data_IF_808948081544
#
_entry.id   IF_808948081544
#
_cell.length_a   1.000
_cell.length_b   1.000
_cell.length_c   1.000
_cell.angle_alpha   90.00
_cell.angle_beta   90.00
_cell.angle_gamma   90.00
#
_symmetry.space_group_name_H-M   'P 1'
#
loop_
_entity.id
_entity.type
_entity.pdbx_description
1 polymer ?
#
# COMPACT_ATOMS: atom_id res chain seq x y z
N UNK A 1 -9.78 -43.07 48.59
CA UNK A 1 -8.04 -42.23 47.91
C UNK A 1 -7.72 -42.35 46.57
N UNK A 2 -8.29 -43.49 45.63
CA UNK A 2 -7.88 -43.23 44.59
C UNK A 2 -8.59 -42.27 43.40
N UNK A 3 -9.69 -41.71 43.87
CA UNK A 3 -10.24 -40.39 42.68
C UNK A 3 -9.87 -39.30 42.75
N UNK A 4 -9.87 -38.93 44.03
CA UNK A 4 -9.16 -37.33 44.36
C UNK A 4 -7.88 -37.19 43.46
N UNK A 5 -7.06 -38.27 42.99
CA UNK A 5 -5.59 -38.39 42.41
C UNK A 5 -5.70 -37.94 41.51
N UNK A 6 -6.86 -38.61 40.54
CA UNK A 6 -7.10 -38.58 38.98
C UNK A 6 -7.86 -37.04 38.64
N UNK A 7 -8.86 -36.63 39.76
CA UNK A 7 -9.40 -35.74 39.44
C UNK A 7 -8.48 -34.18 39.66
N UNK A 8 -6.96 -34.47 40.56
CA UNK A 8 -6.08 -33.27 40.68
C UNK A 8 -5.16 -33.29 39.21
N UNK A 9 -4.83 -34.31 38.59
CA UNK A 9 -3.93 -34.52 37.73
C UNK A 9 -4.95 -34.09 36.19
N UNK A 10 -6.10 -34.45 35.67
CA UNK A 10 -7.30 -34.15 35.03
C UNK A 10 -7.09 -32.26 35.19
N UNK A 11 -7.49 -31.24 36.77
CA UNK A 11 -8.02 -30.33 37.11
C UNK A 11 -5.90 -29.67 36.75
N UNK A 12 -4.70 -30.11 36.71
CA UNK A 12 -3.60 -29.38 36.28
C UNK A 12 -3.31 -29.64 35.16
N UNK A 13 -3.88 -30.22 34.20
CA UNK A 13 -3.65 -30.12 32.52
C UNK A 13 -4.76 -29.60 32.13
N UNK A 14 -5.68 -29.78 32.81
CA UNK A 14 -6.94 -28.33 32.24
C UNK A 14 -6.53 -27.06 32.06
N UNK A 15 -5.72 -26.78 33.44
CA UNK A 15 -5.13 -25.40 33.72
C UNK A 15 -3.67 -25.27 33.11
N UNK A 16 -3.06 -25.87 32.66
CA UNK A 16 -1.31 -26.06 31.92
C UNK A 16 -2.64 -24.96 30.08
N UNK A 17 -3.33 -26.07 30.04
CA UNK A 17 -4.12 -25.80 28.53
C UNK A 17 -4.49 -24.38 28.53
N UNK A 18 -5.52 -24.07 29.68
CA UNK A 18 -5.77 -22.60 29.63
C UNK A 18 -4.94 -21.52 29.99
N UNK A 19 -4.01 -21.92 30.31
CA UNK A 19 -2.51 -20.95 30.62
C UNK A 19 -2.11 -20.71 28.67
N UNK A 20 -1.72 -21.90 28.25
CA UNK A 20 -1.27 -21.94 26.80
C UNK A 20 -1.71 -21.17 26.05
N UNK A 21 -3.40 -21.20 26.14
CA UNK A 21 -4.71 -20.59 25.03
C UNK A 21 -4.19 -19.15 25.58
N UNK A 22 -3.95 -18.84 26.85
CA UNK A 22 -4.57 -17.10 26.94
C UNK A 22 -3.17 -16.69 26.33
N UNK A 23 -1.95 -16.84 26.74
CA UNK A 23 -0.67 -16.89 25.66
C UNK A 23 -0.64 -16.75 24.83
N UNK A 24 -1.24 -17.66 23.88
CA UNK A 24 -1.52 -17.73 22.60
C UNK A 24 -2.24 -16.56 21.70
N UNK A 25 -3.30 -16.50 23.01
CA UNK A 25 -4.26 -15.69 22.36
C UNK A 25 -3.58 -13.98 22.32
N UNK A 26 -2.83 -13.53 23.34
CA UNK A 26 -2.17 -12.77 23.57
C UNK A 26 -0.95 -12.34 22.34
N UNK A 27 -0.58 -13.13 21.91
CA UNK A 27 0.36 -13.10 21.19
C UNK A 27 -0.08 -12.91 20.04
N UNK A 28 -1.33 -12.94 19.35
CA UNK A 28 -2.36 -13.08 18.31
C UNK A 28 -2.60 -11.44 18.29
N UNK A 29 -2.66 -10.68 19.24
CA UNK A 29 -3.27 -9.31 19.37
C UNK A 29 -2.19 -8.33 19.27
N UNK A 30 -0.91 -8.05 18.83
CA UNK A 30 -0.24 -7.30 17.72
C UNK A 30 -1.00 -7.32 16.72
N UNK A 31 -2.31 -6.91 16.79
CA UNK A 31 -2.65 -6.50 15.92
C UNK A 31 -1.51 -4.87 14.57
N UNK A 32 -0.69 -5.23 14.02
CA UNK A 32 0.04 -4.20 13.32
C UNK A 32 -1.17 -3.15 12.94
N UNK A 33 -1.31 -2.20 13.96
CA UNK A 33 -2.43 -0.94 13.35
C UNK A 33 -2.21 -1.16 12.13
N UNK A 34 -3.06 -1.24 11.36
CA UNK A 34 -3.53 -0.78 9.84
C UNK A 34 -3.25 0.40 9.78
N UNK A 35 -1.98 1.20 9.01
CA UNK A 35 -1.64 2.57 8.32
C UNK A 35 -3.28 3.08 8.54
N UNK A 36 -3.92 4.08 9.12
CA UNK A 36 -5.36 4.77 8.67
C UNK A 36 -4.57 6.01 7.87
N UNK A 37 -4.20 6.16 7.00
CA UNK A 37 -4.21 7.04 5.92
C UNK A 37 -4.88 7.55 5.18
N UNK A 38 -5.42 8.36 5.39
CA UNK A 38 -6.79 8.80 4.99
C UNK A 38 -6.45 9.90 3.34
N UNK A 39 -6.34 9.66 2.88
CA UNK A 39 -6.64 10.17 1.79
C UNK A 39 -7.93 11.58 1.35
N UNK A 40 -7.51 12.64 1.14
CA UNK A 40 -8.51 13.97 0.64
C UNK A 40 -10.02 12.93 0.44
N UNK A 41 -11.07 13.14 1.07
CA UNK A 41 -12.28 12.60 0.11
C UNK A 41 -12.26 13.30 -1.06
N UNK A 42 -11.73 14.16 -1.44
CA UNK A 42 -12.05 15.12 -2.74
C UNK A 42 -11.17 14.86 -3.66
N UNK A 43 -10.42 13.54 -3.33
CA UNK A 43 -9.15 13.60 -4.25
C UNK A 43 -9.59 12.97 -5.44
N UNK A 44 -10.88 12.14 -5.72
CA UNK A 44 -11.61 11.68 -7.41
C UNK A 44 -11.93 12.82 -7.62
N UNK A 45 -12.54 13.67 -7.17
CA UNK A 45 -13.08 15.00 -8.15
C UNK A 45 -12.03 16.07 -8.33
N UNK A 46 -10.85 16.45 -7.28
CA UNK A 46 -10.10 16.65 -7.73
C UNK A 46 -8.91 16.20 -8.63
N UNK A 47 -8.71 15.32 -8.96
CA UNK A 47 -8.57 14.75 -9.98
C UNK A 47 -9.43 14.52 -11.51
N UNK A 48 -10.40 14.58 -11.46
CA UNK A 48 -11.42 14.73 -12.51
C UNK A 48 -11.54 15.84 -12.83
N UNK A 49 -11.86 17.23 -12.37
CA UNK A 49 -11.85 18.38 -12.19
C UNK A 49 -10.71 19.25 -12.81
N UNK A 50 -9.60 18.99 -12.74
CA UNK A 50 -8.55 19.63 -13.26
C UNK A 50 -7.59 20.44 -12.27
N UNK A 51 -8.44 20.06 -10.84
CA UNK A 51 -7.56 21.24 -9.76
C UNK A 51 -5.90 21.21 -9.48
N UNK A 52 -5.47 19.75 -9.60
CA UNK A 52 -4.67 19.10 -9.78
C UNK A 52 -3.27 18.71 -11.12
N UNK A 53 -2.03 19.45 -11.27
CA UNK A 53 -0.99 19.40 -11.86
C UNK A 53 -1.21 17.75 -12.52
N UNK A 54 -0.31 17.67 -13.97
CA UNK A 54 0.08 16.38 -14.29
C UNK A 54 1.23 16.41 -14.82
N UNK A 55 2.66 15.26 -14.64
CA UNK A 55 3.00 14.90 -15.08
C UNK A 55 2.94 13.69 -16.16
N UNK A 56 3.01 13.71 -17.58
CA UNK A 56 2.84 12.55 -18.26
C UNK A 56 3.93 11.95 -18.42
N UNK A 57 3.12 10.70 -19.33
CA UNK A 57 4.14 9.39 -19.48
C UNK A 57 5.43 9.26 -19.00
N UNK A 58 5.33 8.89 -17.76
CA UNK A 58 6.28 8.67 -16.23
C UNK A 58 6.09 6.56 -16.62
N UNK A 59 7.35 6.35 -16.52
CA UNK A 59 7.69 4.91 -16.46
C UNK A 59 8.04 5.07 -15.20
N UNK A 60 7.57 4.43 -13.74
CA UNK A 60 7.70 4.41 -12.77
C UNK A 60 8.05 2.90 -11.92
N UNK A 61 9.29 2.62 -11.52
CA UNK A 61 9.99 1.77 -10.94
C UNK A 61 10.03 1.27 -9.33
N UNK A 62 8.84 0.69 -9.25
CA UNK A 62 8.57 0.31 -7.62
C UNK A 62 9.55 -0.19 -6.96
N UNK A 63 9.88 0.42 -5.59
CA UNK A 63 10.39 -0.12 -4.54
C UNK A 63 10.28 -0.42 -3.56
N UNK A 64 8.84 0.03 -3.29
CA UNK A 64 7.94 -0.83 -2.29
C UNK A 64 6.58 -0.47 -2.02
N UNK A 65 5.97 -0.84 -1.69
CA UNK A 65 3.90 -0.56 -1.99
C UNK A 65 3.10 -1.35 -0.36
N UNK A 66 2.31 -0.57 -0.70
CA UNK A 66 1.67 -0.41 0.87
C UNK A 66 -0.09 -0.54 0.51
N UNK A 67 -0.76 -1.58 0.87
CA UNK A 67 -2.07 -1.70 1.15
C UNK A 67 -3.51 -1.06 2.12
N UNK A 68 -4.27 0.05 1.58
CA UNK A 68 -5.00 0.54 3.02
C UNK A 68 -5.99 0.08 2.79
N UNK A 69 -6.89 0.03 3.48
CA UNK A 69 -8.34 -0.81 3.81
C UNK A 69 -9.31 -0.09 4.09
N UNK A 70 -10.85 0.27 3.50
CA UNK A 70 -11.77 1.19 4.90
C UNK A 70 -12.43 0.37 5.70
N UNK A 71 -13.12 0.68 6.71
CA UNK A 71 -13.70 -0.42 7.43
C UNK A 71 -14.72 -1.09 7.67
N UNK A 72 -15.10 -1.01 6.03
CA UNK A 72 -15.76 -2.28 5.87
C UNK A 72 -14.09 -3.28 5.56
N UNK A 73 -13.17 -3.71 5.50
CA UNK A 73 -12.05 -4.41 4.68
C UNK A 73 -12.14 -4.31 3.53
N UNK A 74 -12.66 -3.73 2.88
CA UNK A 74 -12.83 -3.60 1.35
C UNK A 74 -11.13 -2.37 0.95
N UNK A 75 -10.43 -2.80 0.08
CA UNK A 75 -9.68 -1.95 -0.89
C UNK A 75 -9.74 -0.69 -0.32
N UNK A 76 -9.19 0.15 0.16
CA UNK A 76 -9.50 1.91 -0.46
C UNK A 76 -7.86 2.25 -1.43
N UNK A 77 -7.27 1.89 -1.06
CA UNK A 77 -5.71 2.38 -2.28
C UNK A 77 -4.80 1.57 -1.63
N UNK A 78 -3.70 1.72 -2.82
CA UNK A 78 -2.52 1.32 -2.47
C UNK A 78 -1.54 2.64 -2.97
N UNK A 79 -0.59 2.46 -2.07
CA UNK A 79 0.30 3.55 -2.24
C UNK A 79 1.59 2.47 -2.85
N UNK A 80 2.29 3.14 -3.56
CA UNK A 80 3.72 2.78 -4.54
C UNK A 80 5.03 3.49 -4.10
N UNK A 81 5.96 3.36 -3.40
CA UNK A 81 7.02 4.30 -3.69
C UNK A 81 7.88 3.74 -5.17
N UNK A 82 7.71 5.03 -5.82
CA UNK A 82 8.58 4.48 -6.83
C UNK A 82 9.35 5.40 -7.68
N UNK A 83 10.81 5.16 -8.20
CA UNK A 83 11.51 6.38 -8.93
C UNK A 83 11.01 6.44 -10.10
N UNK A 84 10.43 7.47 -11.00
CA UNK A 84 9.90 7.91 -11.82
C UNK A 84 10.62 8.63 -13.03
N UNK A 85 10.96 7.60 -14.11
CA UNK A 85 11.59 8.57 -15.37
C UNK A 85 10.47 8.97 -16.15
N UNK A 86 10.78 9.95 -17.41
CA UNK A 86 10.19 10.35 -18.48
C UNK A 86 10.27 9.77 -19.48
N UNK A 87 9.09 8.85 -20.35
CA UNK A 87 9.36 8.02 -21.08
C UNK A 87 9.37 8.67 -22.15
N UNK A 88 11.14 8.65 -23.00
CA UNK A 88 11.42 9.31 -23.68
C UNK A 88 11.14 7.93 -25.39
N UNK A 89 10.40 8.87 -26.09
CA UNK A 89 9.69 8.13 -27.50
C UNK A 89 11.08 7.62 -28.47
N UNK A 90 12.07 8.47 -28.15
CA UNK A 90 13.35 8.34 -29.23
C UNK A 90 14.22 7.34 -28.74
N UNK A 91 14.05 7.05 -27.40
CA UNK A 91 14.81 5.77 -26.75
C UNK A 91 14.27 4.36 -26.72
N UNK A 92 15.25 3.46 -27.34
CA UNK A 92 14.77 2.00 -26.71
C UNK A 92 14.72 1.91 -25.13
N UNK A 93 14.21 1.72 -24.24
CA UNK A 93 13.78 0.99 -22.91
C UNK A 93 14.51 -0.35 -22.84
N UNK A 94 15.70 -0.06 -21.96
CA UNK A 94 16.19 -1.70 -21.76
C UNK A 94 15.18 -2.19 -20.49
N UNK A 95 14.31 -2.90 -20.72
CA UNK A 95 13.76 -3.53 -19.74
C UNK A 95 14.75 -4.36 -18.48
N UNK A 96 15.05 -4.81 -19.05
CA UNK A 96 16.02 -6.03 -17.89
C UNK A 96 16.87 -4.88 -16.94
N UNK A 97 17.17 -3.59 -17.44
CA UNK A 97 18.35 -2.81 -16.99
C UNK A 97 17.67 -1.42 -17.11
N UNK A 98 16.72 -0.93 -16.64
CA UNK A 98 15.94 0.35 -16.58
C UNK A 98 17.06 1.52 -16.19
N UNK A 99 17.70 2.76 -17.16
CA UNK A 99 18.19 3.71 -16.92
C UNK A 99 17.63 4.85 -15.58
N UNK A 100 17.43 4.29 -14.55
CA UNK A 100 16.84 5.00 -13.34
C UNK A 100 18.47 5.58 -13.22
N UNK A 101 18.37 7.53 -13.09
CA UNK A 101 19.32 7.92 -12.13
C UNK A 101 19.66 7.58 -10.81
N UNK A 102 20.93 7.21 -10.16
CA UNK A 102 21.52 6.72 -9.23
C UNK A 102 20.88 7.98 -8.25
N UNK A 103 20.47 9.61 -7.99
CA UNK A 103 19.79 10.65 -7.94
C UNK A 103 18.33 10.50 -7.97
N UNK A 104 17.80 9.70 -8.28
CA UNK A 104 15.90 9.82 -8.54
C UNK A 104 15.76 9.89 -7.29
N UNK A 105 14.65 11.04 -6.91
CA UNK A 105 14.12 10.89 -5.70
C UNK A 105 12.56 9.82 -5.77
N UNK A 106 12.62 9.48 -4.74
CA UNK A 106 11.64 8.32 -4.79
C UNK A 106 10.25 9.15 -4.60
N UNK A 107 8.74 8.83 -5.27
CA UNK A 107 8.10 9.07 -5.05
C UNK A 107 7.33 8.47 -4.71
N UNK A 108 6.15 8.96 -3.90
CA UNK A 108 5.04 8.18 -3.05
C UNK A 108 3.95 8.52 -4.23
N UNK A 109 3.19 7.47 -4.35
CA UNK A 109 2.16 7.43 -5.54
C UNK A 109 0.85 7.02 -5.10
N UNK A 110 0.13 7.79 -4.96
CA UNK A 110 -1.27 7.11 -4.12
C UNK A 110 -2.15 6.85 -5.59
N UNK A 111 -2.67 5.19 -5.82
CA UNK A 111 -3.18 4.83 -6.65
C UNK A 111 -4.89 4.48 -5.91
N UNK A 112 -5.70 5.27 -6.78
CA UNK A 112 -7.21 5.09 -6.33
C UNK A 112 -7.61 5.16 -7.22
N UNK A 113 -9.02 4.84 -6.72
CA UNK A 113 -10.43 4.04 -7.51
C UNK A 113 -10.02 2.71 -6.90
N UNK A 114 -11.28 1.97 -6.85
CA UNK A 114 -11.71 0.77 -6.07
C UNK A 114 -11.04 -0.13 -6.62
N UNK A 115 -11.72 -0.45 -7.94
CA UNK A 115 -11.15 -1.42 -8.76
C UNK A 115 -9.73 -1.49 -9.11
N UNK A 116 -9.21 -0.35 -9.96
CA UNK A 116 -7.69 -0.24 -10.10
C UNK A 116 -7.05 -0.20 -9.15
N UNK A 117 -7.34 0.23 -7.80
CA UNK A 117 -6.04 -0.58 -6.75
C UNK A 117 -6.31 -1.73 -6.48
N UNK A 118 -6.99 -2.41 -7.07
CA UNK A 118 -6.97 -4.10 -6.64
C UNK A 118 -6.34 -4.37 -7.58
N UNK A 119 -6.42 -4.03 -8.60
CA UNK A 119 -5.98 -4.28 -10.10
C UNK A 119 -4.12 -4.30 -9.78
N UNK A 120 -3.75 -3.28 -9.55
CA UNK A 120 -2.98 -2.32 -9.45
C UNK A 120 -1.97 -3.54 -8.00
N UNK A 121 -2.66 -3.37 -6.73
CA UNK A 121 -2.26 -4.55 -6.14
C UNK A 121 -1.93 -6.26 -6.43
N UNK A 122 -2.79 -6.47 -7.05
CA UNK A 122 -2.68 -8.05 -7.72
C UNK A 122 -1.40 -8.25 -8.72
N UNK A 123 -1.23 -7.39 -9.41
CA UNK A 123 -0.53 -7.03 -9.94
C UNK A 123 1.29 -7.08 -9.60
N UNK A 124 1.32 -6.22 -8.22
CA UNK A 124 2.25 -5.82 -7.78
C UNK A 124 2.58 -6.91 -6.71
N UNK A 125 1.54 -7.84 -5.75
CA UNK A 125 1.99 -9.27 -5.73
C UNK A 125 2.61 -10.39 -6.36
N UNK A 126 2.21 -10.15 -7.79
CA UNK A 126 2.74 -10.99 -8.88
C UNK A 126 3.74 -10.57 -9.48
N UNK A 127 4.22 -9.65 -8.42
CA UNK A 127 5.69 -9.55 -9.14
C UNK A 127 6.22 -8.26 -9.84
N UNK A 128 5.39 -7.72 -10.73
CA UNK A 128 5.49 -6.68 -11.49
C UNK A 128 5.82 -5.42 -10.54
N UNK A 129 7.09 -4.89 -11.07
CA UNK A 129 7.96 -3.70 -10.64
C UNK A 129 8.00 -2.13 -11.49
N UNK A 130 7.38 -2.41 -12.05
CA UNK A 130 7.13 -1.37 -13.56
C UNK A 130 5.94 -0.87 -13.66
N UNK A 131 5.41 0.17 -13.48
CA UNK A 131 4.64 0.84 -14.31
C UNK A 131 4.64 1.69 -15.13
N UNK A 132 3.52 2.03 -16.18
CA UNK A 132 3.52 3.24 -16.88
C UNK A 132 2.41 4.14 -16.68
N UNK A 133 2.75 5.29 -16.26
CA UNK A 133 1.89 5.97 -15.44
C UNK A 133 1.26 7.45 -16.84
N UNK A 134 0.75 7.40 -16.92
CA UNK A 134 0.06 8.06 -18.40
C UNK A 134 -0.15 9.94 -18.06
N UNK A 135 -0.52 9.50 -16.59
CA UNK A 135 -1.08 11.21 -16.01
C UNK A 135 -0.72 10.88 -14.48
N UNK A 136 0.47 11.41 -13.82
CA UNK A 136 1.00 11.24 -12.84
C UNK A 136 0.58 12.75 -12.12
N UNK A 137 -0.42 12.59 -11.09
CA UNK A 137 -1.04 13.96 -10.81
C UNK A 137 -0.41 14.31 -9.25
N UNK A 138 -0.44 15.64 -9.31
CA UNK A 138 0.12 16.41 -8.32
C UNK A 138 -0.64 17.58 -7.30
N UNK A 139 -0.78 18.04 -6.31
CA UNK A 139 -1.42 19.17 -6.02
C UNK A 139 -0.16 20.57 -6.47
N UNK A 140 -0.33 21.56 -6.87
CA UNK A 140 0.46 22.66 -6.94
C UNK A 140 1.13 23.21 -5.16
N UNK A 141 2.56 23.35 -5.63
CA UNK A 141 3.37 24.29 -3.92
C UNK A 141 1.99 24.92 -3.56
N UNK A 142 1.49 25.65 -3.96
CA UNK A 142 0.74 27.03 -3.22
C UNK A 142 -0.84 26.11 -2.49
N UNK A 143 -0.96 24.72 -2.68
CA UNK A 143 -2.35 24.17 -2.42
C UNK A 143 -1.88 23.88 -0.92
N UNK A 144 -3.35 23.80 -0.21
CA UNK A 144 -3.36 23.02 1.27
C UNK A 144 -2.83 21.98 1.21
N UNK A 145 -3.22 21.04 0.26
CA UNK A 145 -2.98 19.49 0.27
C UNK A 145 -1.59 19.01 -0.15
N UNK A 146 -0.44 20.16 -0.64
CA UNK A 146 0.23 20.02 -1.32
C UNK A 146 1.60 19.28 -0.30
N UNK A 147 2.13 17.77 -0.22
CA UNK A 147 3.29 17.40 -0.02
C UNK A 147 4.50 17.37 -1.04
N UNK A 148 5.19 17.79 -0.85
CA UNK A 148 6.76 17.43 -1.78
C UNK A 148 6.78 16.12 -2.12
N UNK A 149 6.91 15.08 -3.30
CA UNK A 149 7.14 13.50 -3.23
C UNK A 149 6.03 13.25 -3.57
N UNK A 150 5.07 13.59 -2.89
CA UNK A 150 3.49 13.12 -2.82
C UNK A 150 2.75 13.11 -4.47
N UNK A 151 2.33 12.21 -4.86
CA UNK A 151 1.35 12.04 -6.33
C UNK A 151 0.28 10.83 -6.21
N UNK A 152 -0.89 11.05 -6.96
CA UNK A 152 -1.72 10.12 -7.31
C UNK A 152 -2.27 9.92 -8.58
N UNK A 153 -2.67 9.05 -9.08
CA UNK A 153 -2.53 8.03 -10.21
C UNK A 153 -4.14 7.41 -9.74
N UNK A 154 -4.86 7.43 -11.14
CA UNK A 154 -6.45 6.90 -11.18
C UNK A 154 -5.69 6.33 -13.05
N UNK A 155 -6.86 5.40 -12.94
CA UNK A 155 -7.08 4.59 -14.98
C UNK A 155 -7.27 5.48 -16.00
N UNK A 156 -7.96 7.10 -15.63
CA UNK A 156 -8.61 8.27 -16.10
C UNK A 156 -8.00 8.17 -17.46
#
# INVERSE_FOLDING_TARGET
MKNNIKSMKFLFIFCVFLFSFNILANLRMVRKEIPVEHLPATIIEDLESGRMNYIRNQQCFVTSHRTFYDENLSMNHVDINAACVEINPNRKINWDYPAIPENAEVKTIHVVGKDFSEQVHSSLKNGKTVFLVKKLAYYNPSHENYKKNEYFYSEQ
#
